data_IF_038722131067
#
_entry.id   IF_038722131067
#
_cell.length_a   1.000
_cell.length_b   1.000
_cell.length_c   1.000
_cell.angle_alpha   90.00
_cell.angle_beta   90.00
_cell.angle_gamma   90.00
#
_symmetry.space_group_name_H-M   'P 1'
#
loop_
_entity.id
_entity.type
_entity.pdbx_description
1 polymer ?
#
# COMPACT_ATOMS: atom_id res chain seq x y z
N UNK A 1 34.75 -45.18 -21.86
CA UNK A 1 34.10 -44.75 -20.97
C UNK A 1 32.82 -45.39 -20.43
N UNK A 2 33.34 -45.53 -19.05
CA UNK A 2 32.19 -47.00 -18.46
C UNK A 2 31.03 -46.65 -19.03
N UNK A 3 29.42 -47.86 -18.92
CA UNK A 3 28.23 -47.40 -19.08
C UNK A 3 28.30 -47.03 -17.20
N UNK A 4 28.93 -46.98 -16.66
CA UNK A 4 28.63 -46.65 -15.16
C UNK A 4 28.75 -44.91 -15.26
N UNK A 5 29.87 -44.59 -15.70
CA UNK A 5 30.31 -43.18 -15.77
C UNK A 5 29.19 -42.03 -16.69
N UNK A 6 28.83 -42.49 -17.74
CA UNK A 6 27.90 -42.20 -18.46
C UNK A 6 26.79 -42.00 -17.54
N UNK A 7 26.34 -43.00 -16.79
CA UNK A 7 25.09 -43.26 -15.39
C UNK A 7 25.26 -41.90 -14.66
N UNK A 8 26.36 -42.03 -13.96
CA UNK A 8 26.82 -40.58 -13.11
C UNK A 8 26.66 -39.71 -13.61
N UNK A 9 27.56 -39.12 -14.65
CA UNK A 9 27.31 -38.14 -15.64
C UNK A 9 25.66 -37.37 -15.85
N UNK A 10 24.93 -37.97 -16.35
CA UNK A 10 23.56 -38.08 -16.16
C UNK A 10 22.83 -37.83 -15.36
N UNK A 11 22.72 -38.47 -14.02
CA UNK A 11 22.55 -38.26 -12.49
C UNK A 11 22.82 -36.71 -11.85
N UNK A 12 24.13 -36.73 -11.98
CA UNK A 12 24.97 -35.61 -11.90
C UNK A 12 24.18 -34.29 -12.55
N UNK A 13 24.49 -34.23 -13.55
CA UNK A 13 23.22 -33.57 -14.66
C UNK A 13 22.01 -32.93 -14.12
N UNK A 14 21.31 -34.28 -13.70
CA UNK A 14 19.61 -33.86 -13.27
C UNK A 14 19.85 -33.25 -11.90
N UNK A 15 20.97 -33.55 -10.53
CA UNK A 15 20.51 -33.66 -9.75
C UNK A 15 21.06 -32.07 -9.74
N UNK A 16 22.34 -31.34 -10.77
CA UNK A 16 22.41 -30.15 -10.85
C UNK A 16 21.09 -28.98 -10.85
N UNK A 17 20.65 -29.51 -11.96
CA UNK A 17 19.33 -29.08 -12.71
C UNK A 17 17.88 -28.95 -11.61
N UNK A 18 17.57 -30.12 -10.37
CA UNK A 18 17.10 -30.26 -9.54
C UNK A 18 17.27 -29.15 -8.38
N UNK A 19 18.41 -28.88 -8.27
CA UNK A 19 18.86 -28.37 -7.54
C UNK A 19 19.11 -26.37 -7.35
N UNK A 20 19.06 -25.73 -8.47
CA UNK A 20 18.46 -24.94 -9.26
C UNK A 20 16.87 -24.73 -9.17
N UNK A 21 16.42 -25.77 -9.38
CA UNK A 21 15.16 -25.37 -9.65
C UNK A 21 14.18 -25.59 -7.96
N UNK A 22 15.46 -26.16 -6.93
CA UNK A 22 14.58 -25.79 -5.50
C UNK A 22 15.12 -24.37 -5.33
N UNK A 23 16.36 -24.31 -5.38
CA UNK A 23 17.03 -23.32 -4.72
C UNK A 23 16.15 -21.53 -5.11
N UNK A 24 15.67 -21.71 -6.50
CA UNK A 24 14.57 -21.05 -7.35
C UNK A 24 12.98 -20.78 -6.45
N UNK A 25 12.76 -22.30 -5.94
CA UNK A 25 11.49 -22.32 -5.81
C UNK A 25 11.40 -21.98 -3.61
N UNK A 26 12.86 -22.24 -2.73
CA UNK A 26 12.69 -21.43 -1.84
C UNK A 26 12.79 -20.18 -1.65
N UNK A 27 13.67 -19.60 -3.22
CA UNK A 27 13.63 -17.91 -2.69
C UNK A 27 12.26 -17.43 -3.02
N UNK A 28 11.38 -18.19 -4.13
CA UNK A 28 10.08 -17.73 -4.27
C UNK A 28 8.92 -17.50 -3.06
N UNK A 29 9.53 -19.03 -2.28
CA UNK A 29 8.40 -19.00 -0.74
C UNK A 29 9.19 -18.41 0.26
N UNK A 30 10.43 -18.23 0.38
CA UNK A 30 10.87 -17.11 1.15
C UNK A 30 10.62 -15.71 1.15
N UNK A 31 9.67 -15.46 0.12
CA UNK A 31 9.52 -13.99 -0.40
C UNK A 31 7.98 -13.68 0.78
N UNK A 32 7.99 -12.70 1.66
CA UNK A 32 6.86 -12.28 2.26
C UNK A 32 7.09 -10.48 2.08
N UNK A 33 5.90 -9.50 2.48
CA UNK A 33 5.55 -8.07 2.30
C UNK A 33 7.11 -7.60 2.64
N UNK A 34 7.34 -7.86 3.97
CA UNK A 34 8.76 -7.07 4.19
C UNK A 34 10.13 -7.43 3.80
N UNK A 35 10.19 -8.42 2.79
CA UNK A 35 11.50 -8.43 1.64
C UNK A 35 11.35 -8.48 0.57
N UNK A 36 9.79 -8.32 -0.21
CA UNK A 36 9.59 -8.10 -1.33
C UNK A 36 9.23 -7.00 -1.84
N UNK A 37 9.00 -5.85 -1.15
CA UNK A 37 8.28 -4.60 -1.62
C UNK A 37 6.85 -4.61 -2.10
N UNK A 38 6.23 -5.69 -1.90
CA UNK A 38 5.05 -6.17 -2.13
C UNK A 38 3.97 -5.77 -0.67
N UNK A 39 2.71 -4.54 -0.94
CA UNK A 39 2.20 -4.50 -0.23
C UNK A 39 1.64 -5.53 0.52
N UNK A 40 1.91 -5.33 1.93
CA UNK A 40 1.43 -6.54 3.31
C UNK A 40 -0.14 -6.99 3.11
N UNK A 41 -0.67 -6.61 2.15
CA UNK A 41 -2.13 -7.31 1.79
C UNK A 41 -1.82 -8.52 0.84
N UNK A 42 -1.39 -8.05 0.15
CA UNK A 42 -0.27 -9.64 -0.52
C UNK A 42 -0.47 -10.59 -0.09
N UNK A 43 0.04 -10.72 1.15
CA UNK A 43 0.99 -11.53 2.11
C UNK A 43 -0.98 -12.84 2.62
N UNK A 44 -1.94 -12.18 2.40
CA UNK A 44 -3.05 -13.05 2.33
C UNK A 44 -2.88 -13.04 3.43
N UNK A 45 -4.05 -14.34 4.32
CA UNK A 45 -3.69 -15.33 5.43
C UNK A 45 -2.56 -15.91 6.22
N UNK A 46 -1.30 -15.57 5.27
CA UNK A 46 -0.20 -16.21 6.09
C UNK A 46 0.35 -15.37 7.13
N UNK A 47 -0.03 -14.24 6.68
CA UNK A 47 0.22 -12.98 7.83
C UNK A 47 -0.09 -12.93 8.72
N UNK A 48 0.82 -13.10 10.03
CA UNK A 48 0.54 -12.65 11.26
C UNK A 48 -0.37 -11.31 11.70
N UNK A 49 -1.27 -11.28 12.56
CA UNK A 49 -2.37 -10.37 12.89
C UNK A 49 -1.27 -9.60 13.72
N UNK A 50 -1.83 -8.42 13.55
CA UNK A 50 -1.03 -6.96 13.72
C UNK A 50 -1.28 -7.40 15.14
N UNK A 51 -0.73 -6.91 15.96
CA UNK A 51 -0.39 -6.87 17.60
C UNK A 51 -2.05 -6.34 18.14
N UNK A 52 -2.72 -6.60 18.80
CA UNK A 52 -4.14 -6.27 19.38
C UNK A 52 -3.16 -5.22 20.40
N UNK A 53 -3.51 -3.61 20.92
CA UNK A 53 -3.54 -2.54 21.61
C UNK A 53 -3.36 -3.40 23.14
N UNK A 54 -2.39 -3.82 23.58
CA UNK A 54 -3.00 -3.93 24.81
C UNK A 54 -3.40 -2.66 26.36
N UNK A 55 -3.26 -2.05 25.39
CA UNK A 55 -3.47 -0.29 25.80
C UNK A 55 -5.05 -0.39 26.51
N UNK A 56 -5.21 -0.42 28.00
CA UNK A 56 -6.08 0.43 28.41
C UNK A 56 -6.66 1.37 27.73
N UNK A 57 -8.03 1.40 27.73
CA UNK A 57 -8.80 2.90 27.40
C UNK A 57 -8.54 3.88 28.16
N UNK A 58 -8.41 5.29 27.73
CA UNK A 58 -8.32 6.32 28.78
C UNK A 58 -9.62 6.43 29.46
N UNK A 59 -9.82 6.80 30.71
CA UNK A 59 -10.31 7.17 31.72
C UNK A 59 -11.59 8.62 31.15
N UNK A 60 -10.79 9.40 30.49
CA UNK A 60 -11.17 11.07 29.30
C UNK A 60 -11.67 10.28 28.39
N UNK A 61 -12.98 11.32 28.19
CA UNK A 61 -13.58 11.10 26.72
C UNK A 61 -12.58 11.35 25.88
N UNK A 62 -12.96 10.51 24.88
CA UNK A 62 -12.38 11.27 23.35
C UNK A 62 -12.87 12.16 23.03
N UNK A 63 -12.52 13.53 22.64
CA UNK A 63 -12.89 15.00 21.85
C UNK A 63 -12.96 16.05 23.00
N UNK A 64 -13.83 17.32 22.96
CA UNK A 64 -13.60 18.46 23.61
C UNK A 64 -14.27 18.02 25.10
N UNK A 65 -14.36 18.79 26.22
CA UNK A 65 -15.30 18.74 26.60
C UNK A 65 -16.59 18.72 27.24
N UNK A 66 -17.08 18.07 27.40
CA UNK A 66 -18.53 18.21 27.20
C UNK A 66 -19.47 19.53 27.49
N UNK A 67 -19.98 20.25 26.68
CA UNK A 67 -20.31 21.64 26.73
C UNK A 67 -19.71 22.43 26.06
N UNK A 68 -18.43 22.15 25.81
CA UNK A 68 -17.98 23.08 24.52
C UNK A 68 -18.70 22.85 23.27
N UNK A 69 -18.96 24.48 23.05
CA UNK A 69 -19.07 24.41 21.37
C UNK A 69 -17.69 24.06 20.46
N UNK A 70 -18.49 23.47 19.73
CA UNK A 70 -17.21 23.73 18.54
C UNK A 70 -17.16 24.74 17.57
N UNK A 71 -16.09 25.30 17.37
CA UNK A 71 -16.22 26.33 16.43
C UNK A 71 -15.90 25.83 14.93
N UNK A 72 -16.30 24.58 14.35
CA UNK A 72 -15.76 24.43 13.25
C UNK A 72 -16.74 24.77 12.03
N UNK A 73 -16.29 25.60 11.21
CA UNK A 73 -16.32 26.48 10.09
C UNK A 73 -17.51 25.34 9.12
N UNK A 74 -18.72 26.20 9.38
CA UNK A 74 -20.17 25.69 8.51
C UNK A 74 -19.54 25.72 7.07
N UNK A 75 -20.69 24.77 6.60
CA UNK A 75 -20.23 24.63 4.89
C UNK A 75 -21.13 25.75 4.44
N UNK A 76 -21.02 26.71 4.04
CA UNK A 76 -21.20 28.24 3.47
C UNK A 76 -21.60 28.35 1.75
N UNK A 77 -22.84 28.38 1.02
CA UNK A 77 -22.48 28.10 -0.25
C UNK A 77 -21.66 29.70 -1.11
N UNK A 78 -21.74 30.87 -0.67
CA UNK A 78 -20.46 31.64 -1.22
C UNK A 78 -19.38 32.01 0.21
N UNK A 79 -18.19 30.91 -0.23
CA UNK A 79 -17.20 31.40 0.64
C UNK A 79 -16.87 33.17 0.50
N UNK A 80 -16.28 33.68 1.75
CA UNK A 80 -15.32 35.36 1.29
C UNK A 80 -14.18 35.38 0.15
N UNK A 81 -13.54 33.85 0.17
CA UNK A 81 -12.52 33.45 -0.86
C UNK A 81 -12.67 32.41 -1.41
N UNK A 82 -12.24 32.13 -2.40
CA UNK A 82 -12.32 31.28 -3.36
C UNK A 82 -10.68 30.69 -3.97
N UNK A 83 -10.30 29.60 -3.73
CA UNK A 83 -8.78 29.77 -3.95
C UNK A 83 -8.67 28.02 -5.05
N UNK A 84 -8.12 28.73 -6.72
CA UNK A 84 -8.55 27.70 -7.39
C UNK A 84 -7.10 26.70 -7.70
N UNK A 85 -7.07 25.66 -7.33
CA UNK A 85 -5.91 24.66 -7.59
C UNK A 85 -6.03 23.85 -8.63
N UNK A 86 -4.96 24.24 -9.59
CA UNK A 86 -5.08 23.90 -11.00
C UNK A 86 -4.06 22.92 -11.37
N UNK A 87 -4.23 21.51 -11.86
CA UNK A 87 -3.98 20.53 -12.29
C UNK A 87 -2.74 20.66 -13.10
N UNK A 88 -1.30 20.95 -13.01
CA UNK A 88 -0.58 21.13 -14.27
C UNK A 88 -0.04 20.24 -14.45
N UNK A 89 0.23 18.89 -14.04
CA UNK A 89 0.26 17.65 -14.86
C UNK A 89 -0.18 16.25 -14.85
N UNK A 90 -0.68 15.44 -15.57
CA UNK A 90 -1.50 14.28 -15.26
C UNK A 90 -0.64 13.03 -14.70
N UNK A 91 -1.40 12.76 -13.23
CA UNK A 91 -0.95 11.83 -12.73
C UNK A 91 -0.31 10.45 -12.82
N UNK A 92 -1.15 10.30 -13.81
CA UNK A 92 -0.95 8.78 -14.34
C UNK A 92 0.83 8.59 -15.53
N UNK A 93 0.50 9.78 -16.54
CA UNK A 93 1.62 9.88 -17.27
C UNK A 93 2.45 11.14 -17.37
N UNK A 94 2.54 12.10 -15.90
CA UNK A 94 3.37 13.17 -16.01
C UNK A 94 3.28 14.34 -16.97
N UNK A 95 2.52 14.42 -18.11
CA UNK A 95 2.28 15.59 -19.37
C UNK A 95 1.60 16.17 -18.95
N UNK A 96 2.23 17.24 -19.09
CA UNK A 96 1.93 18.62 -18.61
C UNK A 96 0.49 19.06 -19.62
N UNK A 97 -0.75 19.79 -18.45
CA UNK A 97 -1.75 19.47 -18.42
C UNK A 97 -2.55 20.97 -18.57
N UNK A 98 -1.42 22.02 -18.33
CA UNK A 98 -1.86 23.20 -17.59
C UNK A 98 -2.07 24.25 -19.22
N UNK A 99 -2.15 23.56 -20.15
CA UNK A 99 -3.21 24.45 -21.66
C UNK A 99 -4.28 24.03 -21.74
N UNK A 100 -4.51 22.76 -20.83
CA UNK A 100 -6.34 22.15 -21.61
C UNK A 100 -7.53 23.00 -20.36
N UNK A 101 -8.02 23.32 -20.16
CA UNK A 101 -9.11 24.39 -19.67
C UNK A 101 -9.78 23.39 -18.74
N UNK A 102 -10.53 23.12 -17.52
CA UNK A 102 -10.85 22.54 -16.64
C UNK A 102 -12.68 22.06 -17.40
N UNK A 103 -12.98 21.45 -16.95
CA UNK A 103 -14.66 20.86 -17.42
C UNK A 103 -15.27 21.05 -16.30
N UNK A 104 -15.03 20.56 -15.02
CA UNK A 104 -15.51 20.62 -13.85
C UNK A 104 -14.41 20.62 -12.73
N UNK A 105 -15.57 21.71 -11.54
CA UNK A 105 -14.47 21.99 -9.97
C UNK A 105 -14.99 21.25 -9.16
N UNK A 106 -14.31 20.40 -8.86
CA UNK A 106 -14.80 19.42 -7.29
C UNK A 106 -14.40 20.30 -6.06
N UNK A 107 -15.07 20.45 -4.99
CA UNK A 107 -15.12 20.98 -3.78
C UNK A 107 -14.90 19.82 -3.03
N UNK A 108 -13.20 19.97 -1.79
CA UNK A 108 -13.30 18.86 -1.24
C UNK A 108 -14.21 18.90 -0.06
N UNK A 109 -14.68 17.83 0.58
CA UNK A 109 -15.28 17.75 1.37
C UNK A 109 -14.85 17.30 2.35
N UNK A 110 -15.18 18.18 3.53
CA UNK A 110 -14.54 18.06 4.71
C UNK A 110 -15.65 17.06 5.37
N UNK A 111 -15.06 16.24 6.44
CA UNK A 111 -15.81 15.10 7.29
C UNK A 111 -15.77 15.79 8.30
N UNK A 112 -16.90 16.61 8.78
CA UNK A 112 -17.29 16.85 10.17
C UNK A 112 -17.64 15.64 10.92
N UNK A 113 -16.01 15.47 11.94
CA UNK A 113 -16.39 14.92 13.17
C UNK A 113 -17.07 15.50 14.12
N UNK A 114 -18.02 15.46 14.80
CA UNK A 114 -18.80 15.97 16.01
C UNK A 114 -17.53 15.03 17.09
#
# INVERSE_FOLDING_TARGET
MDAKDKRIAELESENKLLRQRLAVLERRLGLDSRNSSKPPSSDGLSKKPTPQSLRTPGVRPTGGQQGHQGNTLEQIDTPDAKIIHEVVACRSCHQSIAHIPATTIIKPTFRTKI
#
